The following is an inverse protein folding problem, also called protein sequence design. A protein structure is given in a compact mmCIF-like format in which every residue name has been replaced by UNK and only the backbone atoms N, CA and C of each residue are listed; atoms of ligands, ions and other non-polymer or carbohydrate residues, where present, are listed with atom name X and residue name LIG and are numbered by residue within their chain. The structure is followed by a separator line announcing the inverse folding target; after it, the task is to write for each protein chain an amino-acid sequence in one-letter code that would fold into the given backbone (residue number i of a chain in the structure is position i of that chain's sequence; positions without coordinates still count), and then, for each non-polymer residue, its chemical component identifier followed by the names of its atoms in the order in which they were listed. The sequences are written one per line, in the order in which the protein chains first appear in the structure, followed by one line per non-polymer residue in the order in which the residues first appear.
data_IF_240008598833
#
_entry.id   IF_240008598833
#
_cell.length_a   1.000
_cell.length_b   1.000
_cell.length_c   1.000
_cell.angle_alpha   90.00
_cell.angle_beta   90.00
_cell.angle_gamma   90.00
#
_symmetry.space_group_name_H-M   'P 1'
#
loop_
_entity.id
_entity.type
_entity.pdbx_description
1 polymer ?
#
# COMPACT_ATOMS: atom_id res chain seq x y z
N UNK A 1 7.47 2.51 46.23
CA UNK A 1 6.93 3.74 45.81
C UNK A 1 7.70 3.57 44.54
N UNK A 2 8.71 3.64 44.31
CA UNK A 2 9.34 3.92 43.35
C UNK A 2 9.05 2.22 42.20
N UNK A 3 8.63 1.42 42.98
CA UNK A 3 8.37 0.46 41.73
C UNK A 3 6.94 0.50 40.72
N UNK A 4 5.70 1.30 41.56
CA UNK A 4 4.73 2.16 40.76
C UNK A 4 4.79 3.13 39.26
N UNK A 5 6.15 3.95 39.77
CA UNK A 5 6.73 5.02 38.70
C UNK A 5 7.28 3.84 37.65
N UNK A 6 8.54 3.03 38.10
CA UNK A 6 8.86 2.51 37.33
C UNK A 6 8.03 0.69 36.27
N UNK A 7 6.80 0.99 36.41
CA UNK A 7 5.82 0.35 35.65
C UNK A 7 5.34 1.40 34.95
N UNK A 8 5.17 2.19 35.48
CA UNK A 8 4.47 3.41 34.51
C UNK A 8 5.13 3.77 33.98
N UNK A 9 6.54 4.32 33.54
CA UNK A 9 7.50 4.52 32.64
C UNK A 9 7.73 3.37 31.87
N UNK A 10 7.98 2.14 32.04
CA UNK A 10 7.98 0.82 31.20
C UNK A 10 7.02 1.00 30.27
N UNK A 11 5.78 0.89 30.73
CA UNK A 11 4.63 1.07 29.94
C UNK A 11 4.37 1.57 28.66
N UNK A 12 4.60 3.20 29.10
CA UNK A 12 4.46 4.16 28.10
C UNK A 12 5.54 4.54 27.39
N UNK A 13 6.72 3.74 27.60
CA UNK A 13 8.04 3.75 26.57
C UNK A 13 7.21 2.46 25.88
N UNK A 14 6.63 1.76 25.97
CA UNK A 14 6.27 0.83 25.43
C UNK A 14 5.43 1.15 24.13
N UNK A 15 4.45 2.09 24.72
CA UNK A 15 3.52 1.82 24.32
C UNK A 15 4.18 3.15 23.25
N UNK A 16 5.01 4.13 23.46
CA UNK A 16 5.55 4.99 22.45
C UNK A 16 6.35 3.85 21.53
N UNK A 17 6.94 3.55 21.51
CA UNK A 17 7.66 2.38 20.51
C UNK A 17 6.37 1.86 19.93
N UNK A 18 5.45 1.08 20.53
CA UNK A 18 4.70 0.40 19.54
C UNK A 18 4.23 1.48 18.60
N UNK A 19 3.79 2.44 19.05
CA UNK A 19 3.05 3.80 17.97
C UNK A 19 4.17 4.27 16.91
N UNK A 20 5.39 4.50 17.35
CA UNK A 20 6.54 4.61 16.52
C UNK A 20 6.37 3.22 15.39
N UNK A 21 6.60 2.34 15.92
CA UNK A 21 6.78 0.67 14.74
C UNK A 21 5.86 1.07 13.72
N UNK A 22 4.32 1.21 14.34
CA UNK A 22 3.26 1.17 13.69
C UNK A 22 3.64 2.56 12.44
N UNK A 23 3.86 3.99 12.67
CA UNK A 23 3.45 4.64 11.88
C UNK A 23 4.71 4.43 10.74
N UNK A 24 5.67 4.18 11.15
CA UNK A 24 6.98 4.04 10.34
C UNK A 24 7.12 3.13 9.64
N UNK A 25 6.54 1.44 9.97
CA UNK A 25 6.70 0.63 9.33
C UNK A 25 5.85 0.46 8.25
N UNK A 26 4.66 0.78 8.91
CA UNK A 26 3.27 0.42 7.87
C UNK A 26 3.00 2.28 6.98
N UNK A 27 3.22 2.85 7.28
CA UNK A 27 3.43 4.25 6.34
C UNK A 27 4.55 3.70 4.53
N UNK A 28 5.26 2.86 4.92
CA UNK A 28 6.24 2.09 3.79
C UNK A 28 4.99 0.71 3.20
N UNK A 29 3.74 0.84 3.58
CA UNK A 29 3.25 -0.47 3.03
C UNK A 29 1.97 0.28 2.35
N UNK A 30 1.46 -0.46 1.20
CA UNK A 30 0.54 -0.58 0.62
C UNK A 30 -0.83 -1.08 1.55
N UNK A 31 -2.10 -0.55 1.32
CA UNK A 31 -3.31 -1.07 2.23
C UNK A 31 -3.76 -2.41 1.04
N UNK A 32 -4.18 -3.33 2.09
CA UNK A 32 -4.25 -4.44 1.59
C UNK A 32 -5.46 -4.99 0.38
N UNK A 33 -6.33 -3.98 0.81
CA UNK A 33 -7.55 -3.44 -0.26
C UNK A 33 -7.14 -2.93 -1.70
N UNK A 34 -6.02 -2.19 -1.76
CA UNK A 34 -5.81 -1.51 -2.85
C UNK A 34 -4.98 -3.17 -4.04
N UNK A 35 -4.02 -3.44 -2.78
CA UNK A 35 -3.36 -4.31 -3.53
C UNK A 35 -4.29 -6.04 -4.27
N UNK A 36 -5.24 -6.06 -3.92
CA UNK A 36 -6.37 -7.32 -3.90
C UNK A 36 -7.06 -6.41 -5.15
N UNK A 37 -7.03 -5.29 -4.81
CA UNK A 37 -8.13 -4.28 -6.34
C UNK A 37 -7.09 -4.28 -7.50
N UNK A 38 -5.66 -4.16 -7.17
CA UNK A 38 -5.01 -4.12 -8.16
C UNK A 38 -4.48 -6.09 -8.75
N UNK A 39 -4.15 -7.10 -8.24
CA UNK A 39 -4.23 -8.43 -8.65
C UNK A 39 -5.96 -8.47 -9.18
N UNK A 40 -6.93 -8.28 -8.76
CA UNK A 40 -8.18 -8.69 -9.63
C UNK A 40 -7.94 -7.97 -10.85
N UNK A 41 -7.98 -6.49 -10.85
CA UNK A 41 -7.49 -5.56 -12.03
C UNK A 41 -6.81 -6.54 -13.25
N UNK A 42 -5.69 -6.96 -12.62
CA UNK A 42 -4.26 -7.34 -13.82
C UNK A 42 -5.10 -9.07 -14.51
N UNK A 43 -5.82 -9.66 -13.56
CA UNK A 43 -6.13 -11.50 -13.84
C UNK A 43 -7.59 -10.91 -14.75
N UNK A 44 -8.17 -9.71 -14.57
CA UNK A 44 -9.52 -9.37 -15.10
C UNK A 44 -9.51 -8.13 -16.12
N UNK A 45 -8.62 -8.23 -17.73
CA UNK A 45 -8.75 -7.09 -18.70
C UNK A 45 -9.72 -6.59 -18.65
N UNK A 46 -9.79 -5.29 -18.27
CA UNK A 46 -11.22 -4.84 -18.58
C UNK A 46 -12.17 -3.99 -17.05
N UNK A 47 -11.45 -5.08 -15.99
CA UNK A 47 -12.08 -4.52 -14.81
C UNK A 47 -11.55 -3.15 -14.15
N UNK A 48 -12.14 -2.88 -13.33
CA UNK A 48 -12.41 -1.46 -12.36
C UNK A 48 -12.67 -1.95 -11.25
N UNK A 49 -12.00 -1.73 -9.93
CA UNK A 49 -12.28 -1.76 -8.74
C UNK A 49 -11.99 -0.69 -7.71
N UNK A 50 -13.15 -0.32 -7.06
CA UNK A 50 -12.70 1.07 -6.38
C UNK A 50 -12.42 0.10 -5.19
N UNK A 51 -11.01 1.62 -4.35
CA UNK A 51 -10.68 0.87 -3.27
C UNK A 51 -10.08 1.59 -2.32
N UNK A 52 -10.31 1.60 -1.13
CA UNK A 52 -9.53 3.17 -0.16
C UNK A 52 -8.19 2.53 0.35
N UNK A 53 -7.22 3.38 0.81
CA UNK A 53 -5.91 2.90 0.77
C UNK A 53 -5.13 3.95 0.17
N UNK A 54 -3.44 3.47 1.10
CA UNK A 54 -2.76 3.94 0.05
C UNK A 54 -1.70 3.04 -1.06
N UNK A 55 -0.95 3.47 -1.80
CA UNK A 55 -0.22 2.52 -2.46
C UNK A 55 1.16 3.59 -2.71
N UNK A 56 1.84 2.11 -2.47
CA UNK A 56 3.46 2.66 -2.56
C UNK A 56 3.98 1.69 -3.61
N UNK A 57 4.79 2.50 -4.70
CA UNK A 57 5.37 1.77 -5.82
C UNK A 57 6.68 2.16 -5.97
N UNK A 58 7.31 1.41 -6.20
CA UNK A 58 8.78 1.17 -6.70
C UNK A 58 9.36 1.46 -7.57
N UNK A 59 9.80 1.92 -8.42
CA UNK A 59 10.33 1.67 -10.05
C UNK A 59 11.75 1.08 -9.92
N UNK A 60 12.06 -0.43 -10.30
CA UNK A 60 13.01 -0.67 -10.49
C UNK A 60 13.20 -1.63 -11.76
N UNK A 61 14.08 -0.99 -12.77
CA UNK A 61 14.34 -1.25 -13.77
C UNK A 61 13.09 -1.33 -14.98
N UNK A 62 12.54 -2.69 -15.60
CA UNK A 62 11.44 -2.18 -16.34
C UNK A 62 9.99 -2.82 -15.62
N UNK A 63 10.02 -2.59 -14.22
CA UNK A 63 8.80 -3.02 -13.52
C UNK A 63 8.45 -2.36 -12.59
N UNK A 64 7.25 -2.05 -12.39
CA UNK A 64 6.82 -1.14 -11.21
C UNK A 64 6.38 -2.15 -10.01
N UNK A 65 6.98 -1.77 -8.93
CA UNK A 65 6.92 -2.82 -7.51
C UNK A 65 6.17 -2.24 -6.58
N UNK A 66 4.77 -3.05 -6.48
CA UNK A 66 3.73 -2.72 -5.10
C UNK A 66 4.47 -3.25 -4.23
N UNK A 67 4.04 -2.52 -3.16
CA UNK A 67 4.92 -3.29 -1.99
C UNK A 67 4.00 -3.86 -1.30
N UNK A 68 2.74 -4.20 -1.64
CA UNK A 68 2.41 -5.82 -1.64
C UNK A 68 2.26 -6.90 -2.33
N UNK A 69 3.93 -6.74 -3.03
CA UNK A 69 4.70 -8.33 -3.84
C UNK A 69 3.75 -8.31 -5.30
N UNK A 70 3.56 -7.69 -5.64
CA UNK A 70 2.94 -7.01 -6.89
C UNK A 70 3.77 -6.56 -8.28
N UNK A 71 4.32 -6.80 -8.81
CA UNK A 71 5.23 -6.57 -9.79
C UNK A 71 4.23 -6.56 -11.25
N UNK A 72 4.07 -5.53 -11.89
CA UNK A 72 3.52 -5.15 -13.14
C UNK A 72 4.94 -4.33 -14.18
N UNK A 73 4.95 -4.44 -15.33
CA UNK A 73 5.68 -4.15 -16.26
C UNK A 73 5.38 -2.90 -16.33
N UNK A 74 5.99 -1.73 -16.53
CA UNK A 74 5.97 -0.60 -17.22
C UNK A 74 5.21 -0.47 -18.52
N UNK A 75 5.69 -1.09 -19.54
CA UNK A 75 5.11 -0.93 -20.68
C UNK A 75 3.43 -1.68 -20.56
N UNK A 76 2.59 -2.62 -19.24
CA UNK A 76 1.84 -2.67 -18.81
C UNK A 76 0.79 -1.35 -18.06
N UNK A 77 1.77 -0.42 -17.85
CA UNK A 77 0.94 0.97 -17.10
C UNK A 77 0.56 1.84 -17.79
N UNK A 78 -0.86 2.56 -17.80
CA UNK A 78 -1.15 3.28 -18.37
C UNK A 78 -0.88 4.55 -17.92
N UNK A 79 -1.39 5.15 -16.32
CA UNK A 79 -1.54 6.13 -15.43
C UNK A 79 -1.52 5.47 -14.09
N UNK A 80 -0.47 6.41 -13.25
CA UNK A 80 -0.69 6.64 -11.62
C UNK A 80 -1.14 8.02 -11.82
N UNK A 81 -2.05 8.19 -11.09
CA UNK A 81 -2.40 9.60 -11.04
C UNK A 81 -2.44 9.54 -9.47
N UNK A 82 -2.73 9.24 -8.88
CA UNK A 82 -3.04 9.02 -7.18
C UNK A 82 -2.13 7.66 -6.50
N UNK A 83 -1.59 8.22 -5.09
CA UNK A 83 -1.03 6.51 -4.58
C UNK A 83 -1.64 6.57 -3.31
N UNK A 84 -2.86 7.28 -2.79
CA UNK A 84 -3.62 7.63 -1.69
C UNK A 84 -4.90 8.16 -1.87
N UNK A 85 -5.78 7.37 -0.79
CA UNK A 85 -7.27 8.10 -0.82
C UNK A 85 -8.14 6.89 -1.39
N UNK A 86 -9.46 7.50 -1.87
CA UNK A 86 -10.11 6.69 -2.99
C UNK A 86 -9.55 6.51 -3.84
N UNK A 87 -9.02 5.27 -4.52
CA UNK A 87 -8.58 4.81 -5.86
C UNK A 87 -9.42 4.13 -6.46
N UNK A 88 -9.49 4.41 -7.64
CA UNK A 88 -9.64 3.89 -8.65
C UNK A 88 -8.87 2.94 -9.25
N UNK A 89 -8.92 1.65 -9.19
CA UNK A 89 -7.60 0.54 -10.15
C UNK A 89 -8.28 -0.20 -11.11
N UNK A 90 -8.15 0.08 -12.31
CA UNK A 90 -8.64 -0.74 -12.99
C UNK A 90 -7.58 -1.00 -14.18
N UNK A 91 -7.74 -2.34 -15.31
CA UNK A 91 -7.08 -2.36 -16.56
C UNK A 91 -8.43 -2.16 -18.25
N UNK A 92 -7.46 -1.60 -19.13
CA UNK A 92 -7.62 -1.27 -19.63
C UNK A 92 -8.11 -2.31 -20.33
N UNK A 93 -9.15 -2.54 -21.68
CA UNK A 93 -9.19 -3.88 -22.87
C UNK A 93 -7.50 -4.53 -22.97
N UNK A 94 -6.80 -3.72 -23.22
CA UNK A 94 -5.56 -4.37 -23.66
C UNK A 94 -4.93 -4.56 -22.60
N UNK A 95 -5.06 -4.94 -21.24
CA UNK A 95 -4.15 -4.98 -19.98
C UNK A 95 -3.78 -4.26 -19.44
N UNK A 96 -3.79 -2.75 -19.77
CA UNK A 96 -2.82 -1.77 -19.34
C UNK A 96 -3.24 -1.26 -18.03
N UNK A 97 -2.75 -1.59 -16.85
CA UNK A 97 -3.13 -0.78 -15.75
C UNK A 97 -3.05 0.81 -15.75
N UNK A 98 -4.32 0.92 -14.59
CA UNK A 98 -4.21 2.51 -14.27
C UNK A 98 -4.62 2.39 -12.91
N UNK A 99 -4.16 3.56 -12.12
CA UNK A 99 -4.75 4.04 -10.66
C UNK A 99 -5.34 5.31 -10.88
N UNK A 100 -6.74 5.98 -10.13
CA UNK A 100 -7.03 7.27 -10.37
C UNK A 100 -7.50 7.96 -9.31
#
# INVERSE_FOLDING_TARGET
MIDVYLGLIATLLLAVATLAVLFTVFDNFSTPSVCTAVKIALENPGSEVIAYGKVKVWDLDDRLYFSCGVAVEKRRIMTVEKTEGLLTIGTTAEGLLYIK
#
